data_IF_136523189198
#
_entry.id   IF_136523189198
#
_cell.length_a   1.000
_cell.length_b   1.000
_cell.length_c   1.000
_cell.angle_alpha   90.00
_cell.angle_beta   90.00
_cell.angle_gamma   90.00
#
_symmetry.space_group_name_H-M   'P 1'
#
loop_
_entity.id
_entity.type
_entity.pdbx_description
1 polymer ?
#
# COMPACT_ATOMS: atom_id res chain seq x y z
N UNK A 1 17.85 1.99 21.27
CA UNK A 1 18.40 1.70 20.21
C UNK A 1 17.50 1.48 19.03
N UNK A 2 17.23 2.44 17.51
CA UNK A 2 16.35 2.02 16.61
C UNK A 2 16.96 0.87 15.96
N UNK A 3 16.31 -0.07 16.24
CA UNK A 3 16.52 -1.27 15.28
C UNK A 3 16.94 -1.20 13.87
N UNK A 4 18.00 -0.85 13.25
CA UNK A 4 17.93 -0.75 11.55
C UNK A 4 17.30 -1.67 10.74
N UNK A 5 15.76 -1.84 10.70
CA UNK A 5 15.30 -3.11 9.85
C UNK A 5 16.22 -3.27 8.73
N UNK A 6 16.59 -4.65 8.34
CA UNK A 6 17.58 -5.12 7.57
C UNK A 6 16.87 -4.54 5.81
N UNK A 7 17.43 -4.02 5.05
CA UNK A 7 17.18 -4.07 3.23
C UNK A 7 15.67 -4.54 2.93
N UNK A 8 16.12 -6.42 3.22
CA UNK A 8 15.26 -7.41 2.63
C UNK A 8 14.34 -7.03 3.48
N UNK A 9 14.01 -6.61 4.74
CA UNK A 9 12.84 -6.54 5.68
C UNK A 9 11.55 -5.42 5.22
N UNK A 10 12.00 -4.30 4.60
CA UNK A 10 11.60 -3.09 4.07
C UNK A 10 11.27 -3.80 2.62
N UNK A 11 12.09 -4.22 2.08
CA UNK A 11 11.39 -5.03 0.42
C UNK A 11 10.21 -5.39 0.68
N UNK A 12 10.17 -6.78 1.65
CA UNK A 12 8.90 -8.03 1.89
C UNK A 12 7.70 -7.16 2.77
N UNK A 13 8.30 -6.20 3.52
CA UNK A 13 6.88 -5.37 3.96
C UNK A 13 6.04 -4.97 2.81
N UNK A 14 7.19 -4.11 1.70
CA UNK A 14 6.49 -3.84 0.53
C UNK A 14 5.67 -4.56 -0.26
N UNK A 15 5.90 -6.19 -0.23
CA UNK A 15 5.71 -6.92 -1.22
C UNK A 15 4.18 -7.25 -0.35
N UNK A 16 4.41 -7.73 0.99
CA UNK A 16 3.07 -8.15 1.94
C UNK A 16 1.92 -7.09 1.67
N UNK A 17 2.62 -5.48 1.55
CA UNK A 17 1.25 -4.50 1.85
C UNK A 17 0.75 -4.41 -0.07
N UNK A 18 1.50 -4.46 -1.03
CA UNK A 18 1.04 -4.67 -2.60
C UNK A 18 0.02 -6.15 -2.58
N UNK A 19 0.84 -6.98 -1.90
CA UNK A 19 -0.44 -8.43 -2.03
C UNK A 19 -1.61 -8.12 -1.23
N UNK A 20 -1.31 -7.86 -0.01
CA UNK A 20 -2.85 -7.38 0.78
C UNK A 20 -3.97 -6.42 -0.12
N UNK A 21 -3.13 -5.02 -0.58
CA UNK A 21 -3.52 -3.87 -1.31
C UNK A 21 -4.65 -5.18 -2.63
N UNK A 22 -3.99 -5.89 -3.25
CA UNK A 22 -4.54 -6.28 -4.17
C UNK A 22 -6.34 -7.14 -3.80
N UNK A 23 -5.59 -8.32 -2.65
CA UNK A 23 -6.54 -9.23 -2.40
C UNK A 23 -7.57 -8.78 -1.51
N UNK A 24 -7.29 -7.49 -0.82
CA UNK A 24 -8.58 -6.95 -0.11
C UNK A 24 -9.42 -5.79 -1.28
N UNK A 25 -8.89 -5.10 -1.90
CA UNK A 25 -9.38 -4.32 -2.95
C UNK A 25 -10.34 -5.59 -4.13
N UNK A 26 -9.80 -6.95 -4.61
CA UNK A 26 -10.55 -7.81 -5.25
C UNK A 26 -11.59 -8.10 -4.16
N UNK A 27 -11.74 -8.69 -3.04
CA UNK A 27 -12.56 -9.39 -2.41
C UNK A 27 -13.87 -8.25 -2.07
N UNK A 28 -13.28 -6.85 -2.27
CA UNK A 28 -14.33 -5.66 -2.18
C UNK A 28 -15.00 -5.80 -3.45
N UNK A 29 -14.34 -5.82 -4.46
CA UNK A 29 -14.92 -5.53 -6.01
C UNK A 29 -16.08 -6.95 -6.25
N UNK A 30 -15.30 -7.92 -5.87
CA UNK A 30 -16.19 -9.19 -5.84
C UNK A 30 -17.40 -9.33 -5.04
N UNK A 31 -17.77 -8.46 -3.64
CA UNK A 31 -18.73 -8.68 -3.04
C UNK A 31 -19.70 -7.09 -3.64
N UNK A 32 -19.32 -6.02 -4.16
CA UNK A 32 -19.85 -5.28 -4.58
C UNK A 32 -20.84 -5.69 -5.80
N UNK A 33 -20.25 -6.50 -7.11
CA UNK A 33 -20.67 -7.05 -8.09
C UNK A 33 -21.39 -8.26 -7.59
N UNK A 34 -21.53 -8.84 -6.71
CA UNK A 34 -22.23 -9.99 -6.29
C UNK A 34 -23.69 -9.50 -5.17
N UNK A 35 -23.69 -8.57 -4.59
CA UNK A 35 -24.58 -7.90 -3.71
C UNK A 35 -25.61 -6.54 -4.11
N UNK A 36 -24.20 -5.68 -5.23
CA UNK A 36 -25.08 -4.38 -4.84
C UNK A 36 -24.14 -3.99 -6.41
N UNK A 37 -24.14 -4.44 -7.55
CA UNK A 37 -23.93 -4.35 -8.80
C UNK A 37 -24.49 -2.46 -9.54
N UNK A 38 -25.71 -2.21 -8.62
CA UNK A 38 -26.51 -1.02 -9.58
C UNK A 38 -25.86 0.11 -8.90
N UNK A 39 -25.47 0.09 -7.66
CA UNK A 39 -25.51 1.06 -6.40
C UNK A 39 -23.94 1.20 -6.65
N UNK A 40 -23.69 2.98 -6.26
CA UNK A 40 -22.02 3.42 -6.20
C UNK A 40 -20.85 2.49 -5.81
N UNK A 41 -20.24 2.27 -6.55
CA UNK A 41 -18.79 1.72 -6.60
C UNK A 41 -17.85 2.26 -5.31
N UNK A 42 -18.58 1.70 -4.00
CA UNK A 42 -17.83 1.80 -3.13
C UNK A 42 -16.15 1.48 -2.70
N UNK A 43 -16.10 0.21 -3.39
CA UNK A 43 -14.56 -0.24 -3.39
C UNK A 43 -13.48 1.05 -3.52
N UNK A 44 -13.83 1.57 -4.29
CA UNK A 44 -13.34 3.31 -5.03
C UNK A 44 -12.66 3.45 -3.87
N UNK A 45 -13.48 3.66 -2.77
CA UNK A 45 -12.63 4.44 -1.66
C UNK A 45 -11.26 4.07 -0.92
N UNK A 46 -11.98 2.93 -0.77
CA UNK A 46 -10.78 1.54 -0.59
C UNK A 46 -9.08 1.89 -1.30
N UNK A 47 -9.84 1.14 -2.58
CA UNK A 47 -8.31 1.16 -3.60
C UNK A 47 -8.34 2.71 -3.63
N UNK A 48 -8.28 3.94 -3.70
CA UNK A 48 -7.70 4.68 -3.28
C UNK A 48 -7.25 5.61 -2.14
N UNK A 49 -8.12 5.36 -1.14
CA UNK A 49 -7.21 5.87 -0.18
C UNK A 49 -5.65 4.67 0.74
N UNK A 50 -5.96 3.56 0.04
CA UNK A 50 -4.78 2.74 0.56
C UNK A 50 -4.15 3.02 -0.55
N UNK A 51 -4.52 2.67 -1.85
CA UNK A 51 -3.41 3.07 -2.71
C UNK A 51 -2.56 4.77 -2.48
N UNK A 52 -2.58 5.60 -2.18
CA UNK A 52 -2.16 6.50 -1.65
C UNK A 52 -0.92 5.96 -0.35
N UNK A 53 -1.46 5.08 0.51
CA UNK A 53 -0.69 4.30 1.63
C UNK A 53 0.25 3.71 0.76
N UNK A 54 0.03 2.62 0.05
CA UNK A 54 1.45 2.07 -0.57
C UNK A 54 2.07 2.81 -1.50
N UNK A 55 1.32 4.05 -2.21
CA UNK A 55 2.51 4.66 -2.59
C UNK A 55 3.30 4.97 -1.66
N UNK A 56 3.05 5.71 -0.61
CA UNK A 56 4.09 6.61 0.48
C UNK A 56 5.13 5.21 1.10
N UNK A 57 4.56 4.33 1.01
CA UNK A 57 5.09 2.90 1.50
C UNK A 57 6.38 2.55 0.90
N UNK A 58 5.92 2.60 -0.58
CA UNK A 58 6.99 2.27 -2.04
C UNK A 58 7.54 3.35 -2.08
N UNK A 59 7.05 4.95 -1.89
CA UNK A 59 8.06 6.25 -1.70
C UNK A 59 9.75 5.79 -0.66
N UNK A 60 9.01 5.25 0.78
CA UNK A 60 9.70 5.11 1.76
C UNK A 60 10.72 3.74 1.81
N UNK A 61 10.42 3.08 0.66
CA UNK A 61 11.14 2.14 0.63
C UNK A 61 12.73 2.35 -0.16
N UNK A 62 12.22 3.34 -1.46
CA UNK A 62 13.13 3.78 -2.18
C UNK A 62 13.63 4.93 -2.04
N UNK A 63 13.16 5.94 -1.36
CA UNK A 63 13.79 7.38 -1.11
C UNK A 63 15.07 7.08 -1.02
N UNK A 64 16.09 7.77 -1.71
CA UNK A 64 17.31 7.89 -0.74
C UNK A 64 17.54 8.03 0.54
N UNK A 65 18.49 8.44 0.77
CA UNK A 65 18.51 8.62 2.34
C UNK A 65 18.95 10.21 2.01
N UNK A 66 18.09 11.15 2.79
CA UNK A 66 18.45 12.58 2.66
C UNK A 66 19.82 12.49 3.06
N UNK A 67 20.80 12.86 2.10
CA UNK A 67 22.40 13.43 2.07
C UNK A 67 22.18 14.15 3.01
N UNK A 68 23.03 13.90 4.79
CA UNK A 68 23.44 14.51 4.96
C UNK A 68 23.93 15.86 4.63
N UNK A 69 23.34 17.00 4.89
CA UNK A 69 24.08 18.50 4.17
C UNK A 69 24.28 18.36 4.95
N UNK A 70 26.05 18.00 4.78
CA UNK A 70 27.22 18.87 5.61
C UNK A 70 27.40 20.29 4.89
N UNK A 71 27.42 21.15 6.03
CA UNK A 71 27.81 22.89 5.86
C UNK A 71 29.24 22.80 6.29
#
# INVERSE_FOLDING_TARGET
MKSAKSESARIWGLRFHLLFYVLSNLAQVIVWWVYNPDHFFWPLWSIVFWGIGLAFHFWGVYSPPKSRIEY
#
